data_IF_014896210321
#
_entry.id   IF_014896210321
#
_cell.length_a   1.000
_cell.length_b   1.000
_cell.length_c   1.000
_cell.angle_alpha   90.00
_cell.angle_beta   90.00
_cell.angle_gamma   90.00
#
_symmetry.space_group_name_H-M   'P 1'
#
loop_
_entity.id
_entity.type
_entity.pdbx_description
1 polymer ?
#
# COMPACT_ATOMS: atom_id res chain seq x y z
N UNK A 1 46.92 -30.10 18.93
CA UNK A 1 46.23 -29.76 20.03
C UNK A 1 45.22 -28.89 19.23
N UNK A 2 43.86 -29.09 18.91
CA UNK A 2 42.67 -27.70 18.89
C UNK A 2 42.50 -26.82 19.75
N UNK A 3 42.52 -25.62 19.66
CA UNK A 3 41.59 -25.02 20.84
C UNK A 3 40.46 -25.17 21.19
N UNK A 4 40.02 -25.24 22.44
CA UNK A 4 38.84 -25.18 22.71
C UNK A 4 38.02 -24.72 22.06
N UNK A 5 36.82 -24.84 20.76
CA UNK A 5 36.13 -23.81 20.62
C UNK A 5 35.34 -23.01 21.85
N UNK A 6 35.53 -21.71 21.62
CA UNK A 6 34.81 -20.73 22.31
C UNK A 6 33.01 -21.04 22.14
N UNK A 7 32.17 -21.25 23.24
CA UNK A 7 30.90 -21.31 22.81
C UNK A 7 30.06 -20.46 22.45
N UNK A 8 29.39 -20.71 21.39
CA UNK A 8 28.24 -19.32 20.43
C UNK A 8 27.69 -18.64 21.85
N UNK A 9 27.78 -17.71 21.94
CA UNK A 9 27.27 -16.84 23.31
C UNK A 9 25.55 -16.48 22.23
N UNK A 10 24.58 -16.90 23.10
CA UNK A 10 23.57 -16.80 22.43
C UNK A 10 23.07 -15.15 22.42
N UNK A 11 22.23 -15.38 20.67
CA UNK A 11 22.68 -14.28 20.22
C UNK A 11 21.12 -12.86 21.43
N UNK A 12 21.72 -11.96 22.03
CA UNK A 12 20.72 -11.67 22.89
C UNK A 12 19.92 -10.78 21.58
N UNK A 13 18.85 -10.88 21.69
CA UNK A 13 18.06 -10.10 20.87
C UNK A 13 17.98 -8.32 21.67
N UNK A 14 18.05 -8.00 21.45
CA UNK A 14 17.59 -6.26 21.39
C UNK A 14 16.80 -6.04 22.54
N UNK A 15 16.80 -6.75 24.18
CA UNK A 15 15.99 -6.61 24.75
C UNK A 15 15.73 -5.50 25.64
N UNK A 16 14.22 -4.82 25.28
CA UNK A 16 13.87 -3.40 25.57
C UNK A 16 13.53 -3.60 27.43
N UNK A 17 14.71 -3.52 28.00
CA UNK A 17 13.96 -3.58 29.53
C UNK A 17 12.79 -2.18 29.55
N UNK A 18 12.11 -2.45 30.45
CA UNK A 18 10.94 -1.06 31.10
C UNK A 18 11.68 -0.87 31.48
N UNK A 19 11.18 0.65 32.64
CA UNK A 19 12.19 1.21 33.27
C UNK A 19 11.41 0.57 34.93
N UNK A 20 10.82 -0.39 35.07
CA UNK A 20 10.56 -0.71 36.28
C UNK A 20 11.86 -2.34 36.55
N UNK A 21 11.76 -2.75 35.33
CA UNK A 21 12.97 -3.97 35.27
C UNK A 21 14.20 -3.05 35.42
N UNK A 22 14.70 -1.81 34.80
CA UNK A 22 15.64 -1.55 34.62
C UNK A 22 16.33 -0.77 35.99
N UNK A 23 14.97 -0.53 37.02
CA UNK A 23 15.35 -0.17 38.39
C UNK A 23 15.53 -1.28 39.06
N UNK A 24 14.48 -2.38 39.72
CA UNK A 24 15.26 -3.62 39.75
C UNK A 24 16.69 -4.27 39.70
N UNK A 25 16.69 -4.17 38.47
CA UNK A 25 17.93 -4.53 37.72
C UNK A 25 19.54 -3.33 38.77
N UNK A 26 19.07 -2.19 39.09
CA UNK A 26 20.11 -1.07 39.43
C UNK A 26 19.69 -1.61 41.15
N UNK A 27 18.97 -1.82 41.76
CA UNK A 27 18.96 -1.98 42.80
C UNK A 27 19.07 -3.32 43.50
N UNK A 28 19.77 -4.22 42.78
CA UNK A 28 20.38 -5.51 42.57
C UNK A 28 21.41 -5.72 42.44
N UNK A 29 21.96 -4.58 41.49
CA UNK A 29 23.44 -4.30 41.74
C UNK A 29 24.15 -3.24 42.47
N UNK A 30 22.91 -2.69 43.30
CA UNK A 30 23.25 -1.37 44.36
C UNK A 30 23.53 -2.59 45.65
N UNK A 31 23.03 -3.32 46.07
CA UNK A 31 22.93 -4.56 47.03
C UNK A 31 24.09 -5.37 46.88
N UNK A 32 24.64 -5.46 45.90
CA UNK A 32 26.15 -6.41 45.52
C UNK A 32 27.26 -5.31 44.96
N UNK A 33 26.96 -3.64 45.73
CA UNK A 33 28.22 -3.05 45.40
C UNK A 33 29.17 -3.28 46.52
N UNK A 34 30.13 -2.73 46.78
CA UNK A 34 30.80 -2.26 47.62
C UNK A 34 31.16 -1.21 47.56
N UNK A 35 31.14 -0.10 48.37
CA UNK A 35 31.47 1.10 48.01
C UNK A 35 31.84 2.10 46.99
N UNK A 36 30.38 1.79 46.20
CA UNK A 36 29.71 2.19 44.79
C UNK A 36 30.82 1.34 43.84
N UNK A 37 31.30 0.51 43.83
CA UNK A 37 32.33 -0.26 42.80
C UNK A 37 31.36 -1.82 42.71
N UNK A 38 31.34 -1.98 41.86
CA UNK A 38 30.81 -3.44 40.98
C UNK A 38 32.25 -4.10 40.82
N UNK A 39 32.31 -5.50 41.56
CA UNK A 39 33.71 -6.53 41.11
C UNK A 39 33.39 -6.81 40.22
N UNK A 40 34.50 -7.63 39.44
CA UNK A 40 34.36 -8.11 38.18
C UNK A 40 33.76 -9.39 38.23
N UNK A 41 32.42 -9.41 37.48
CA UNK A 41 32.43 -10.84 37.38
C UNK A 41 30.51 -10.42 37.23
N UNK A 42 30.19 -9.46 38.10
CA UNK A 42 28.95 -9.16 38.88
C UNK A 42 27.82 -8.96 38.01
N UNK A 43 28.24 -8.26 36.72
CA UNK A 43 27.35 -7.75 35.62
C UNK A 43 27.01 -9.26 34.37
N UNK A 44 27.96 -9.75 34.85
CA UNK A 44 27.70 -11.12 34.24
C UNK A 44 26.74 -11.76 34.60
N UNK A 45 27.32 -12.27 35.81
CA UNK A 45 26.24 -13.53 37.41
C UNK A 45 24.79 -12.63 37.53
N UNK A 46 24.63 -11.48 37.60
CA UNK A 46 23.36 -10.22 37.68
C UNK A 46 22.45 -10.84 36.01
N UNK A 47 23.03 -10.78 35.23
CA UNK A 47 22.66 -10.93 33.73
C UNK A 47 22.75 -11.96 33.59
N UNK A 48 22.98 -12.94 34.49
CA UNK A 48 22.79 -14.65 33.88
C UNK A 48 21.08 -14.81 34.29
N UNK A 49 20.81 -14.11 35.06
CA UNK A 49 19.48 -14.17 35.50
C UNK A 49 18.41 -13.57 34.47
N UNK A 50 18.84 -12.86 33.42
CA UNK A 50 17.98 -12.38 32.80
C UNK A 50 18.73 -12.44 31.25
N UNK A 51 17.15 -12.17 30.44
CA UNK A 51 17.85 -12.60 29.04
C UNK A 51 18.34 -11.45 28.17
N UNK A 52 19.33 -10.36 28.94
CA UNK A 52 20.17 -9.47 28.19
C UNK A 52 21.95 -9.88 28.65
N UNK A 53 21.98 -8.82 27.86
CA UNK A 53 23.65 -9.07 27.83
C UNK A 53 24.23 -8.12 28.75
N UNK A 54 25.03 -8.17 29.46
CA UNK A 54 26.15 -7.66 30.97
C UNK A 54 26.39 -6.41 30.27
N UNK A 55 26.32 -5.73 28.92
CA UNK A 55 27.03 -4.65 28.59
C UNK A 55 25.52 -3.66 29.05
N UNK A 56 24.52 -4.08 29.33
CA UNK A 56 23.10 -3.41 29.25
C UNK A 56 22.96 -2.59 30.54
N UNK A 57 22.92 -3.65 31.49
CA UNK A 57 23.66 -4.08 33.18
C UNK A 57 24.33 -2.97 33.42
N UNK A 58 25.67 -2.91 32.76
CA UNK A 58 26.86 -2.18 32.78
C UNK A 58 26.60 -0.58 32.90
N UNK A 59 25.95 -0.51 31.97
CA UNK A 59 25.17 1.01 30.95
C UNK A 59 23.96 1.27 31.75
N UNK A 60 23.35 0.72 32.35
CA UNK A 60 22.08 1.00 33.66
C UNK A 60 22.81 1.32 35.18
N UNK A 61 23.95 0.72 35.52
CA UNK A 61 24.48 1.26 36.64
C UNK A 61 25.17 2.62 36.64
N UNK A 62 26.11 2.37 35.43
CA UNK A 62 27.05 3.68 34.48
C UNK A 62 26.08 5.17 35.18
N UNK A 63 24.39 5.19 34.48
CA UNK A 63 23.59 5.98 34.27
C UNK A 63 23.25 6.52 35.60
N UNK A 64 22.67 5.45 36.46
CA UNK A 64 22.16 5.66 38.14
C UNK A 64 23.38 6.62 38.45
N UNK A 65 24.67 6.21 38.58
CA UNK A 65 25.79 6.74 39.02
C UNK A 65 26.17 8.33 38.56
N UNK A 66 25.94 8.19 37.30
CA UNK A 66 25.85 9.81 36.91
C UNK A 66 24.99 10.27 36.87
N UNK A 67 24.22 9.87 37.45
CA UNK A 67 23.31 10.77 37.72
C UNK A 67 23.20 11.41 39.68
N UNK A 68 23.63 10.59 39.85
CA UNK A 68 23.74 10.79 41.75
C UNK A 68 25.07 12.24 41.63
N UNK A 69 25.98 11.56 41.02
CA UNK A 69 26.79 12.73 40.70
C UNK A 69 26.48 14.10 40.05
N UNK A 70 25.65 14.03 39.52
CA UNK A 70 25.01 15.67 38.70
C UNK A 70 24.21 15.92 39.69
N UNK A 71 24.15 15.56 41.40
CA UNK A 71 22.87 16.31 42.01
C UNK A 71 21.81 15.54 42.04
N UNK A 72 20.89 14.33 41.45
CA UNK A 72 20.06 13.48 41.41
C UNK A 72 19.93 13.21 43.17
N UNK A 73 18.81 13.29 43.74
CA UNK A 73 18.62 12.63 45.16
C UNK A 73 18.20 11.10 45.01
N UNK A 74 18.00 10.70 43.68
CA UNK A 74 17.46 9.18 43.62
C UNK A 74 18.33 9.19 41.95
N UNK A 75 18.73 7.58 41.79
CA UNK A 75 19.37 7.17 40.63
C UNK A 75 18.19 7.26 39.00
N UNK A 76 18.45 8.11 38.75
CA UNK A 76 17.83 7.78 37.47
C UNK A 76 18.00 6.91 36.77
N UNK A 77 17.73 5.66 36.42
CA UNK A 77 18.00 4.71 35.32
C UNK A 77 16.79 4.30 34.15
N UNK A 78 15.83 5.42 33.91
CA UNK A 78 14.90 5.57 32.60
C UNK A 78 15.46 4.99 31.40
N UNK A 79 14.75 4.05 30.56
CA UNK A 79 14.75 4.07 29.15
C UNK A 79 14.77 5.38 28.79
N UNK A 80 15.65 5.56 27.49
CA UNK A 80 15.77 6.69 27.19
C UNK A 80 14.75 6.72 25.51
N UNK A 81 13.99 5.89 25.44
CA UNK A 81 13.17 5.43 24.40
C UNK A 81 11.92 5.81 24.76
N UNK A 82 11.38 6.89 24.99
CA UNK A 82 10.16 7.48 25.79
C UNK A 82 8.78 7.23 24.29
N UNK A 83 8.44 6.20 24.16
CA UNK A 83 7.62 6.12 22.61
C UNK A 83 7.80 7.12 21.62
N UNK A 84 7.12 7.01 20.71
CA UNK A 84 6.83 8.33 19.77
C UNK A 84 7.84 8.93 18.79
N UNK A 85 9.16 7.73 18.88
CA UNK A 85 10.27 8.24 18.47
C UNK A 85 10.44 7.98 16.85
N UNK A 86 9.65 7.48 16.38
CA UNK A 86 8.63 7.26 14.71
C UNK A 86 8.72 8.58 13.93
N UNK A 87 8.89 8.45 12.74
CA UNK A 87 8.08 9.68 12.17
C UNK A 87 6.65 9.73 12.34
N UNK A 88 6.87 11.40 12.44
CA UNK A 88 5.04 11.63 12.33
C UNK A 88 4.23 11.20 11.12
N UNK A 89 3.13 11.27 11.66
CA UNK A 89 2.31 11.25 10.42
C UNK A 89 1.78 12.16 9.53
N UNK A 90 2.41 12.50 8.49
CA UNK A 90 2.27 13.42 7.48
C UNK A 90 0.99 13.79 7.13
N UNK A 91 0.16 13.16 7.03
CA UNK A 91 -1.45 12.81 6.39
C UNK A 91 -2.59 12.38 7.11
N UNK A 92 -3.15 13.14 7.19
CA UNK A 92 -4.43 12.64 8.12
C UNK A 92 -5.21 11.40 6.97
N UNK A 93 -6.10 10.17 7.90
CA UNK A 93 -6.71 9.49 7.15
C UNK A 93 -7.70 10.53 6.07
N UNK A 94 -8.91 11.30 6.70
CA UNK A 94 -9.43 12.14 6.07
C UNK A 94 -8.75 12.96 4.80
N UNK A 95 -8.09 13.65 5.33
CA UNK A 95 -6.86 14.08 3.96
C UNK A 95 -6.68 12.83 2.69
N UNK A 96 -6.40 11.73 3.22
CA UNK A 96 -5.92 10.51 2.02
C UNK A 96 -7.27 10.02 1.59
N UNK A 97 -8.68 10.70 1.69
CA UNK A 97 -9.92 10.07 1.31
C UNK A 97 -10.08 11.26 0.46
N UNK A 98 -10.26 12.52 0.91
CA UNK A 98 -10.53 13.66 0.41
C UNK A 98 -9.56 13.53 -1.36
N UNK A 99 -8.06 13.63 -0.93
CA UNK A 99 -7.20 13.62 -2.42
C UNK A 99 -7.83 12.16 -3.24
N UNK A 100 -7.89 10.87 -2.58
CA UNK A 100 -8.43 9.52 -3.80
C UNK A 100 -9.95 10.56 -3.91
N UNK A 101 -10.45 10.91 -3.08
CA UNK A 101 -12.14 11.34 -4.04
C UNK A 101 -11.82 12.28 -5.29
N UNK A 102 -11.09 13.59 -5.04
CA UNK A 102 -10.69 14.14 -6.14
C UNK A 102 -9.66 13.61 -7.35
N UNK A 103 -9.95 11.94 -7.37
CA UNK A 103 -8.88 11.51 -8.72
C UNK A 103 -9.94 10.90 -9.50
N UNK A 104 -10.49 11.59 -10.63
CA UNK A 104 -11.12 10.74 -11.61
C UNK A 104 -11.61 9.26 -11.75
N UNK A 105 -12.80 8.62 -12.04
CA UNK A 105 -13.27 7.26 -11.57
C UNK A 105 -12.44 6.64 -12.35
N UNK A 106 -11.87 7.01 -13.50
CA UNK A 106 -11.20 6.15 -14.36
C UNK A 106 -9.92 5.88 -13.96
N UNK A 107 -9.02 7.04 -13.17
CA UNK A 107 -7.69 6.71 -13.06
C UNK A 107 -7.75 6.22 -11.57
N UNK A 108 -9.04 5.87 -11.09
CA UNK A 108 -9.37 4.90 -9.91
C UNK A 108 -9.00 3.45 -9.70
N UNK A 109 -9.02 2.95 -10.84
CA UNK A 109 -8.54 1.52 -11.03
C UNK A 109 -7.50 1.52 -10.59
N UNK A 110 -5.94 1.74 -10.76
CA UNK A 110 -4.66 1.20 -10.80
C UNK A 110 -4.62 1.90 -9.18
N UNK A 111 -4.23 1.46 -8.28
CA UNK A 111 -3.48 2.13 -7.17
C UNK A 111 -2.08 2.80 -7.84
N UNK A 112 -1.61 2.53 -8.41
CA UNK A 112 -0.49 3.51 -9.10
C UNK A 112 -0.87 4.65 -9.98
N UNK A 113 -1.80 4.54 -10.40
CA UNK A 113 -2.14 5.78 -10.99
C UNK A 113 -3.02 6.40 -10.08
N UNK A 114 -3.76 6.15 -9.00
CA UNK A 114 -4.40 6.82 -8.27
C UNK A 114 -3.22 7.49 -7.52
N UNK A 115 -2.34 6.68 -7.11
CA UNK A 115 -0.90 7.37 -6.43
C UNK A 115 -0.39 9.06 -7.04
N UNK A 116 -0.53 8.55 -8.44
CA UNK A 116 -0.03 9.77 -9.11
C UNK A 116 -0.55 10.51 -9.21
N UNK A 117 -1.93 10.85 -9.24
CA UNK A 117 -2.94 12.09 -9.20
C UNK A 117 -3.59 12.32 -7.76
N UNK A 118 -3.33 11.29 -6.62
CA UNK A 118 -3.55 11.80 -5.59
C UNK A 118 -2.65 12.85 -4.88
N UNK A 119 -1.36 12.43 -5.70
CA UNK A 119 0.44 12.64 -4.67
C UNK A 119 0.33 12.14 -3.09
N UNK A 120 -0.13 10.91 -3.07
CA UNK A 120 -0.21 10.33 -2.31
C UNK A 120 0.41 9.14 -2.46
N UNK A 121 2.03 8.64 -1.67
CA UNK A 121 2.55 7.38 -2.55
C UNK A 121 1.82 5.88 -1.94
N UNK A 122 1.73 5.17 -3.40
CA UNK A 122 0.81 4.18 -3.05
C UNK A 122 1.20 3.42 -1.72
N UNK A 123 2.14 3.09 -1.44
CA UNK A 123 2.62 2.60 0.17
C UNK A 123 1.84 2.93 1.19
N UNK A 124 1.61 4.31 0.71
CA UNK A 124 1.06 4.64 1.99
C UNK A 124 -0.66 4.58 1.67
N UNK A 125 -1.48 4.69 0.32
CA UNK A 125 -2.52 3.99 -0.22
C UNK A 125 -2.92 2.60 0.32
N UNK A 126 -1.80 1.79 0.29
CA UNK A 126 -2.24 0.29 1.00
C UNK A 126 -2.37 0.53 2.11
N UNK A 127 -1.42 1.05 2.99
CA UNK A 127 -1.30 0.63 4.63
C UNK A 127 -2.90 1.46 5.26
N UNK A 128 -3.35 3.09 4.55
CA UNK A 128 -4.67 3.54 4.99
C UNK A 128 -5.64 2.86 4.75
N UNK A 129 -5.63 1.68 3.43
CA UNK A 129 -6.38 0.56 3.14
C UNK A 129 -6.55 -0.31 4.22
N UNK A 130 -5.90 -0.87 4.56
CA UNK A 130 -5.44 -2.19 5.73
C UNK A 130 -6.23 -1.50 7.10
N UNK A 131 -5.63 -0.27 7.20
CA UNK A 131 -5.92 0.30 8.86
C UNK A 131 -7.45 1.05 9.14
N UNK A 132 -7.81 1.61 7.95
CA UNK A 132 -9.31 2.12 7.65
C UNK A 132 -10.82 1.32 7.01
N UNK A 133 -10.28 0.22 6.21
CA UNK A 133 -11.07 -0.22 5.05
C UNK A 133 -11.92 0.55 4.49
N UNK A 134 -12.13 1.80 4.28
CA UNK A 134 -13.41 2.58 3.58
C UNK A 134 -12.87 2.65 2.19
N UNK A 135 -12.27 2.47 2.00
CA UNK A 135 -11.26 2.79 0.37
C UNK A 135 -11.21 0.89 0.13
N UNK A 136 -12.21 0.64 -0.89
CA UNK A 136 -11.97 -0.98 -1.12
C UNK A 136 -11.92 -0.97 -3.02
N UNK A 137 -11.16 -1.74 -3.08
CA UNK A 137 -11.18 -1.98 -4.74
C UNK A 137 -12.51 -2.57 -4.88
N UNK A 138 -13.00 -1.89 -6.22
CA UNK A 138 -14.08 -2.48 -6.58
C UNK A 138 -14.12 -2.98 -8.06
N UNK A 139 -14.14 -4.23 -8.48
CA UNK A 139 -14.05 -4.38 -9.80
C UNK A 139 -15.44 -3.77 -10.51
N UNK A 140 -15.31 -2.94 -11.54
CA UNK A 140 -16.36 -2.25 -12.29
C UNK A 140 -16.63 -3.32 -13.70
N UNK A 141 -17.51 -4.18 -13.03
CA UNK A 141 -17.71 -5.30 -14.36
C UNK A 141 -19.13 -5.32 -14.36
N UNK A 142 -20.06 -4.17 -14.58
CA UNK A 142 -21.25 -4.44 -14.84
C UNK A 142 -21.09 -4.47 -16.79
N UNK A 143 -21.36 -6.03 -16.87
CA UNK A 143 -21.98 -6.13 -18.21
C UNK A 143 -23.56 -5.98 -18.50
N UNK A 144 -23.77 -4.95 -18.42
CA UNK A 144 -25.73 -4.76 -18.77
C UNK A 144 -25.64 -5.97 -20.03
N UNK A 145 -26.76 -6.54 -19.29
CA UNK A 145 -27.65 -7.89 -20.28
C UNK A 145 -27.59 -7.02 -21.47
N UNK A 146 -26.65 -7.75 -23.06
CA UNK A 146 -27.10 -7.47 -24.16
C UNK A 146 -28.49 -7.70 -24.20
N UNK A 147 -29.39 -6.73 -24.01
CA UNK A 147 -31.18 -7.02 -24.57
C UNK A 147 -30.73 -6.52 -26.11
N UNK A 148 -31.62 -6.89 -26.75
CA UNK A 148 -31.55 -6.89 -28.60
C UNK A 148 -30.91 -5.44 -28.85
N UNK A 149 -32.37 -4.55 -28.24
CA UNK A 149 -31.83 -2.95 -28.25
C UNK A 149 -30.79 -2.37 -28.33
N UNK A 150 -29.98 -2.84 -26.95
CA UNK A 150 -28.52 -2.21 -26.73
C UNK A 150 -27.33 -3.26 -27.90
N UNK A 151 -27.66 -4.46 -28.14
CA UNK A 151 -26.95 -4.58 -29.10
C UNK A 151 -26.63 -4.14 -30.32
N UNK A 152 -27.93 -3.42 -30.88
CA UNK A 152 -28.05 -2.53 -32.16
C UNK A 152 -27.93 -1.67 -31.73
N UNK A 153 -27.98 -0.82 -30.98
CA UNK A 153 -27.38 0.62 -30.80
C UNK A 153 -25.68 0.32 -31.05
N UNK A 154 -25.27 -1.01 -30.08
CA UNK A 154 -23.60 -0.26 -29.99
C UNK A 154 -23.20 -1.11 -31.48
N UNK A 155 -23.84 -1.87 -31.72
CA UNK A 155 -23.47 -2.36 -33.41
C UNK A 155 -23.65 -0.87 -34.64
N UNK A 156 -24.56 -0.51 -34.63
CA UNK A 156 -24.96 0.84 -34.94
C UNK A 156 -23.73 2.24 -34.73
N UNK A 157 -23.46 2.17 -33.52
CA UNK A 157 -22.36 3.00 -33.28
C UNK A 157 -21.36 2.84 -33.72
N UNK A 158 -20.96 1.98 -33.69
CA UNK A 158 -19.69 1.43 -34.08
C UNK A 158 -19.37 0.85 -35.69
N UNK A 159 -20.39 1.13 -36.30
CA UNK A 159 -20.44 1.02 -37.93
C UNK A 159 -20.42 2.32 -38.09
N UNK A 160 -21.30 3.49 -37.36
CA UNK A 160 -21.01 4.82 -37.77
C UNK A 160 -19.86 5.47 -37.57
N UNK A 161 -19.02 5.19 -36.94
CA UNK A 161 -17.78 5.42 -36.67
C UNK A 161 -16.90 4.69 -37.58
N UNK A 162 -17.43 3.88 -38.04
CA UNK A 162 -16.58 3.29 -39.38
C UNK A 162 -16.93 4.09 -40.61
N UNK A 163 -18.17 4.64 -40.95
CA UNK A 163 -18.18 4.92 -41.88
C UNK A 163 -18.83 3.81 -42.77
N UNK A 164 -19.58 2.90 -42.30
CA UNK A 164 -20.17 2.11 -43.14
C UNK A 164 -19.03 1.00 -43.95
N UNK A 165 -17.65 1.13 -43.76
CA UNK A 165 -16.80 0.83 -44.26
C UNK A 165 -16.51 -0.93 -43.29
N UNK A 166 -16.38 -1.69 -44.00
CA UNK A 166 -16.52 -3.52 -43.67
C UNK A 166 -14.88 -3.31 -43.18
N UNK A 167 -14.15 -2.25 -43.02
CA UNK A 167 -12.59 -2.33 -42.90
C UNK A 167 -12.27 -3.11 -41.33
N UNK A 168 -12.48 -4.40 -40.79
CA UNK A 168 -12.20 -4.92 -40.18
C UNK A 168 -10.88 -5.79 -40.27
N UNK A 169 -9.89 -5.64 -39.78
CA UNK A 169 -8.95 -6.67 -39.79
C UNK A 169 -9.45 -7.95 -38.80
N UNK A 170 -9.98 -8.64 -38.81
CA UNK A 170 -10.78 -9.51 -38.27
C UNK A 170 -9.85 -11.17 -38.50
N UNK A 171 -9.15 -11.71 -37.67
CA UNK A 171 -8.06 -12.88 -37.94
C UNK A 171 -8.76 -13.97 -38.65
N UNK A 172 -9.74 -14.02 -38.12
CA UNK A 172 -10.08 -15.22 -37.92
C UNK A 172 -11.57 -16.20 -38.30
N UNK A 173 -12.60 -15.09 -39.03
CA UNK A 173 -13.86 -15.00 -39.14
C UNK A 173 -14.47 -15.67 -40.78
N UNK A 174 -14.79 -17.00 -41.29
CA UNK A 174 -14.93 -18.02 -42.77
C UNK A 174 -16.01 -16.65 -43.14
N UNK A 175 -15.83 -16.18 -44.09
CA UNK A 175 -16.30 -14.79 -44.84
C UNK A 175 -17.66 -15.57 -45.85
N UNK A 176 -18.49 -16.14 -45.69
CA UNK A 176 -19.27 -17.14 -46.63
C UNK A 176 -21.09 -17.65 -46.08
N UNK A 177 -21.62 -17.03 -44.88
CA UNK A 177 -22.57 -16.38 -44.66
C UNK A 177 -23.17 -15.82 -45.43
N UNK A 178 -24.22 -15.74 -46.54
CA UNK A 178 -25.20 -15.26 -47.00
C UNK A 178 -26.25 -15.04 -46.02
N UNK A 179 -26.72 -13.84 -45.80
CA UNK A 179 -28.26 -13.06 -45.70
C UNK A 179 -29.24 -13.05 -46.38
N UNK A 180 -30.03 -14.07 -46.47
CA UNK A 180 -31.30 -14.21 -47.53
C UNK A 180 -32.05 -13.06 -47.64
N UNK A 181 -32.35 -12.47 -46.82
CA UNK A 181 -33.33 -11.51 -46.81
C UNK A 181 -33.26 -10.21 -45.78
N UNK A 182 -32.47 -9.07 -46.47
CA UNK A 182 -32.55 -8.32 -45.98
C UNK A 182 -33.96 -7.21 -45.37
N UNK A 183 -34.81 -7.41 -45.92
CA UNK A 183 -36.36 -6.84 -45.84
C UNK A 183 -36.80 -6.77 -44.73
N UNK A 184 -36.53 -8.39 -43.33
CA UNK A 184 -36.54 -8.41 -42.07
C UNK A 184 -36.31 -7.53 -41.14
N UNK A 185 -35.59 -6.66 -41.39
CA UNK A 185 -35.07 -6.07 -40.56
C UNK A 185 -35.33 -4.03 -40.90
N UNK A 186 -36.40 -4.17 -40.20
CA UNK A 186 -36.62 -2.72 -39.96
C UNK A 186 -36.01 -1.95 -38.44
N UNK A 187 -34.85 -1.21 -39.26
CA UNK A 187 -33.91 -0.70 -38.86
C UNK A 187 -34.60 1.62 -38.98
N UNK A 188 -34.57 1.28 -37.59
CA UNK A 188 -35.29 3.22 -36.90
C UNK A 188 -34.13 3.76 -36.70
N UNK A 189 -34.04 5.02 -37.78
CA UNK A 189 -32.54 5.49 -37.81
C UNK A 189 -33.10 6.77 -37.76
N UNK A 190 -31.77 7.58 -36.84
CA UNK A 190 -32.31 9.31 -37.34
C UNK A 190 -32.24 9.56 -38.38
N UNK A 191 -33.33 10.74 -38.79
CA UNK A 191 -33.46 11.50 -39.52
C UNK A 191 -32.32 12.50 -40.22
N UNK A 192 -31.26 12.61 -39.31
CA UNK A 192 -29.82 13.19 -39.25
C UNK A 192 -29.27 12.55 -40.20
N UNK A 193 -28.86 11.00 -39.54
CA UNK A 193 -27.77 10.19 -40.18
C UNK A 193 -28.11 9.60 -41.81
N UNK A 194 -29.43 9.31 -41.53
CA UNK A 194 -30.07 8.83 -43.39
C UNK A 194 -29.51 10.15 -43.96
N UNK A 195 -29.97 11.43 -43.91
CA UNK A 195 -29.78 12.10 -44.69
C UNK A 195 -27.78 12.47 -45.06
N UNK A 196 -27.32 12.30 -43.89
CA UNK A 196 -25.82 12.18 -44.16
C UNK A 196 -25.15 11.16 -45.05
N UNK A 197 -25.75 10.23 -44.71
CA UNK A 197 -25.46 8.43 -45.67
C UNK A 197 -25.63 8.67 -47.33
N UNK A 198 -26.87 9.19 -46.80
CA UNK A 198 -27.46 9.42 -48.48
C UNK A 198 -27.02 10.52 -49.18
N UNK A 199 -26.48 11.89 -48.50
CA UNK A 199 -25.37 13.00 -49.13
C UNK A 199 -24.24 12.30 -49.47
N UNK A 200 -23.38 11.53 -48.85
CA UNK A 200 -22.26 10.38 -49.04
C UNK A 200 -22.47 9.79 -50.21
N UNK A 201 -23.49 8.70 -50.33
CA UNK A 201 -23.77 7.95 -51.24
C UNK A 201 -23.87 8.65 -52.55
N UNK A 202 -24.44 9.38 -52.86
CA UNK A 202 -24.82 10.37 -53.29
C UNK A 202 -23.50 10.81 -54.43
N UNK A 203 -22.51 11.43 -53.43
CA UNK A 203 -21.51 11.94 -54.40
C UNK A 203 -20.41 10.77 -54.41
N UNK A 204 -20.45 9.56 -54.11
CA UNK A 204 -19.80 8.52 -54.29
C UNK A 204 -20.37 8.04 -55.61
N UNK A 205 -21.98 7.92 -56.21
CA UNK A 205 -22.06 7.70 -57.29
C UNK A 205 -21.72 8.90 -58.51
N UNK A 206 -21.24 9.77 -58.11
CA UNK A 206 -21.26 11.19 -59.13
C UNK A 206 -20.02 10.76 -59.78
N UNK A 207 -18.83 10.20 -58.92
CA UNK A 207 -17.66 9.79 -59.16
C UNK A 207 -17.57 8.55 -60.06
N UNK A 208 -18.41 8.07 -60.41
CA UNK A 208 -18.42 6.61 -61.16
C UNK A 208 -19.01 6.84 -62.46
N UNK A 209 -19.52 7.93 -63.21
CA UNK A 209 -19.62 8.39 -64.36
C UNK A 209 -18.33 9.19 -64.67
#
# INVERSE_FOLDING_TARGET
MPSPATPHQPNHDKCKLSDLERRAIYETLLGRSNNGRIAHGEYTTTAATSQCHWKTFARIWKRGQESLRNGSVVAVVNARFKGNSGPKVQRSPSDIRAAVKAVPLVARQILRSVAEHSGVPKTTLVRHMAEEDQLKSKSSYSKPFLTEDNERSRVMEKTLENMGKNDYKLPHMRKDASIKDLSLFNVNCDPAIHRSAQAFLSTVNSQVQ
#
